data_IF_214467580670
#
_entry.id   IF_214467580670
#
_cell.length_a   1.000
_cell.length_b   1.000
_cell.length_c   1.000
_cell.angle_alpha   90.00
_cell.angle_beta   90.00
_cell.angle_gamma   90.00
#
_symmetry.space_group_name_H-M   'P 1'
#
loop_
_entity.id
_entity.type
_entity.pdbx_description
1 polymer ?
#
# COMPACT_ATOMS: atom_id res chain seq x y z
N UNK A 1 -2.36 35.42 -6.36
CA UNK A 1 -2.48 34.27 -6.44
C UNK A 1 -1.89 33.64 -5.54
N UNK A 2 -2.01 32.67 -4.53
CA UNK A 2 -1.33 32.27 -3.67
C UNK A 2 -2.02 30.48 -3.91
N UNK A 3 -1.14 30.58 -5.12
CA UNK A 3 -0.52 29.11 -5.83
C UNK A 3 -0.11 28.00 -4.43
N UNK A 4 -1.30 26.93 -4.85
CA UNK A 4 -0.39 25.66 -3.62
C UNK A 4 0.59 25.09 -4.38
N UNK A 5 1.56 25.38 -2.95
CA UNK A 5 2.88 24.84 -3.81
C UNK A 5 3.28 23.58 -3.40
N UNK A 6 3.07 22.23 -4.50
CA UNK A 6 3.32 21.37 -4.04
C UNK A 6 4.66 21.02 -4.40
N UNK A 7 4.75 19.94 -3.11
CA UNK A 7 6.54 19.55 -3.31
C UNK A 7 6.36 18.20 -3.73
N UNK A 8 7.04 17.82 -5.11
CA UNK A 8 6.84 16.88 -5.70
C UNK A 8 7.95 15.93 -5.03
N UNK A 9 8.97 16.24 -4.65
CA UNK A 9 10.14 15.20 -4.37
C UNK A 9 9.70 14.40 -2.49
N UNK A 10 8.94 15.46 -1.44
CA UNK A 10 7.87 15.01 -0.62
C UNK A 10 6.86 14.09 -0.77
N UNK A 11 6.06 14.25 -2.03
CA UNK A 11 5.35 13.55 -2.52
C UNK A 11 6.29 12.28 -3.00
N UNK A 12 6.98 12.37 -3.23
CA UNK A 12 7.70 11.04 -4.35
C UNK A 12 8.15 10.09 -2.97
N UNK A 13 8.55 10.49 -1.81
CA UNK A 13 9.07 10.26 -0.71
C UNK A 13 7.95 9.67 0.30
N UNK A 14 6.97 10.19 0.45
CA UNK A 14 5.84 9.57 0.93
C UNK A 14 5.31 8.55 0.35
N UNK A 15 5.32 8.10 -1.14
CA UNK A 15 4.76 7.28 -2.40
C UNK A 15 5.81 5.88 -1.61
N UNK A 16 7.07 6.34 -1.71
CA UNK A 16 8.34 5.61 -1.37
C UNK A 16 7.63 4.63 -0.01
N UNK A 17 7.29 5.48 0.91
CA UNK A 17 6.86 5.22 2.21
C UNK A 17 5.99 4.02 2.79
N UNK A 18 4.86 4.58 1.68
CA UNK A 18 3.38 3.66 1.68
C UNK A 18 3.42 2.29 0.72
N UNK A 19 4.43 2.13 -0.38
CA UNK A 19 4.70 1.14 -1.32
C UNK A 19 5.71 0.43 -0.02
N UNK A 20 6.41 0.46 0.28
CA UNK A 20 7.50 -0.07 1.93
C UNK A 20 6.22 -0.68 2.94
N UNK A 21 5.37 0.14 3.04
CA UNK A 21 4.23 -0.62 4.07
C UNK A 21 3.32 -1.71 3.76
N UNK A 22 2.88 -1.45 2.59
CA UNK A 22 2.49 -1.79 1.70
C UNK A 22 3.24 -3.15 1.73
N UNK A 23 4.56 -3.29 0.94
CA UNK A 23 5.40 -4.54 0.89
C UNK A 23 5.34 -5.19 2.57
N UNK A 24 5.91 -4.59 3.75
CA UNK A 24 6.06 -5.19 4.68
C UNK A 24 4.64 -5.59 4.95
N UNK A 25 3.37 -5.38 5.09
CA UNK A 25 1.79 -5.94 5.44
C UNK A 25 1.79 -7.23 4.35
N UNK A 26 2.15 -7.31 3.31
CA UNK A 26 1.88 -8.59 2.30
C UNK A 26 3.08 -9.45 2.96
N UNK A 27 4.50 -9.35 3.36
CA UNK A 27 4.92 -9.99 3.60
C UNK A 27 4.48 -10.50 5.19
N UNK A 28 3.44 -9.58 6.10
CA UNK A 28 2.93 -10.31 7.74
C UNK A 28 1.93 -10.92 7.15
N UNK A 29 1.31 -10.66 6.05
CA UNK A 29 -0.05 -11.62 5.47
C UNK A 29 0.22 -13.03 5.28
N UNK A 30 1.95 -13.37 4.39
CA UNK A 30 1.83 -14.24 3.93
C UNK A 30 2.43 -15.20 4.79
N UNK A 31 3.10 -14.44 6.23
CA UNK A 31 3.82 -15.21 7.04
C UNK A 31 2.42 -15.97 7.85
N UNK A 32 1.10 -15.18 7.86
CA UNK A 32 0.40 -15.57 8.23
C UNK A 32 -0.75 -16.74 7.70
N UNK A 33 -0.52 -16.80 5.95
CA UNK A 33 -1.17 -17.81 5.41
C UNK A 33 -0.36 -19.49 5.74
N UNK A 34 0.86 -18.95 6.20
CA UNK A 34 1.93 -20.27 6.31
C UNK A 34 1.72 -20.61 7.49
N UNK A 35 1.14 -20.34 8.50
CA UNK A 35 0.41 -21.02 9.75
C UNK A 35 -0.95 -20.93 10.23
N UNK A 36 -1.69 -21.64 9.31
CA UNK A 36 -3.08 -21.77 10.01
C UNK A 36 -3.09 -23.08 11.13
N UNK A 37 -3.76 -22.73 12.32
CA UNK A 37 -3.96 -24.16 13.14
C UNK A 37 -5.26 -25.09 12.67
N UNK A 38 -4.23 -26.09 12.45
CA UNK A 38 -5.34 -27.21 11.75
C UNK A 38 -6.59 -27.60 12.92
N UNK A 39 -7.59 -28.30 12.09
CA UNK A 39 -8.76 -28.44 12.79
C UNK A 39 -8.08 -29.55 13.88
N UNK A 40 -7.43 -30.29 14.19
CA UNK A 40 -7.25 -31.36 15.41
C UNK A 40 -6.83 -30.58 16.27
N UNK A 41 -5.82 -29.67 16.20
CA UNK A 41 -5.66 -28.51 17.35
C UNK A 41 -6.78 -28.14 18.07
N UNK A 42 -8.04 -28.17 17.33
CA UNK A 42 -9.44 -27.53 18.54
C UNK A 42 -10.20 -28.58 19.42
N UNK A 43 -9.18 -29.75 19.15
CA UNK A 43 -10.26 -30.97 19.86
C UNK A 43 -11.47 -31.67 19.59
N UNK A 44 -11.67 -32.94 19.94
CA UNK A 44 -12.93 -33.78 20.08
C UNK A 44 -14.32 -32.27 19.72
N UNK A 45 -14.38 -31.54 21.18
CA UNK A 45 -15.30 -30.51 21.54
C UNK A 45 -15.24 -29.68 20.75
N UNK A 46 -14.18 -28.92 20.01
CA UNK A 46 -14.08 -27.98 19.39
C UNK A 46 -14.38 -28.09 18.08
N UNK A 47 -14.69 -29.47 17.33
CA UNK A 47 -14.88 -30.23 16.10
C UNK A 47 -16.45 -30.36 16.00
N UNK A 48 -16.52 -30.65 17.46
CA UNK A 48 -18.47 -30.94 17.54
C UNK A 48 -19.02 -29.44 17.68
N UNK A 49 -18.18 -28.70 17.91
CA UNK A 49 -19.33 -27.47 17.99
C UNK A 49 -18.44 -26.13 17.03
N UNK A 50 -18.24 -26.89 16.25
CA UNK A 50 -17.59 -26.27 14.68
C UNK A 50 -16.85 -25.04 15.11
N UNK A 51 -15.64 -25.20 16.35
CA UNK A 51 -15.06 -23.44 16.47
C UNK A 51 -13.78 -23.99 15.55
N UNK A 52 -13.43 -24.99 15.13
CA UNK A 52 -12.54 -25.11 14.12
C UNK A 52 -13.20 -24.12 12.96
N UNK A 53 -14.18 -24.53 12.10
CA UNK A 53 -14.76 -23.78 10.71
C UNK A 53 -14.90 -22.50 11.27
N UNK A 54 -15.22 -21.92 12.49
CA UNK A 54 -15.38 -20.25 12.53
C UNK A 54 -13.92 -19.85 12.85
N UNK A 55 -12.54 -20.47 13.57
CA UNK A 55 -11.91 -20.10 12.99
C UNK A 55 -11.18 -19.99 11.94
N UNK A 56 -11.46 -21.19 10.71
CA UNK A 56 -11.16 -20.74 9.77
C UNK A 56 -11.69 -19.85 8.66
N UNK A 57 -12.64 -19.75 8.75
CA UNK A 57 -13.53 -18.07 8.85
C UNK A 57 -12.52 -17.19 8.91
N UNK A 58 -12.64 -16.89 9.73
CA UNK A 58 -12.26 -15.93 10.60
C UNK A 58 -10.63 -15.51 9.99
N UNK A 59 -10.24 -16.60 10.03
CA UNK A 59 -8.36 -16.73 9.36
C UNK A 59 -8.61 -16.06 7.95
N UNK A 60 -9.05 -17.07 7.10
CA UNK A 60 -9.71 -16.27 5.56
C UNK A 60 -10.03 -14.85 5.82
N UNK A 61 -11.36 -14.27 6.28
CA UNK A 61 -11.50 -13.32 6.21
C UNK A 61 -10.71 -12.40 6.72
N UNK A 62 -10.05 -12.41 7.80
CA UNK A 62 -9.02 -11.67 7.73
C UNK A 62 -7.98 -11.06 6.96
N UNK A 63 -6.87 -12.93 5.93
CA UNK A 63 -6.13 -13.12 5.27
C UNK A 63 -6.52 -12.32 3.94
N UNK A 64 -7.68 -12.10 3.90
CA UNK A 64 -9.05 -10.96 2.58
C UNK A 64 -8.79 -9.67 2.61
N UNK A 65 -8.84 -9.01 4.45
CA UNK A 65 -8.68 -7.76 4.46
C UNK A 65 -7.75 -7.32 4.36
N UNK A 66 -6.71 -8.76 4.73
CA UNK A 66 -5.23 -7.98 4.57
C UNK A 66 -4.42 -7.62 2.94
N UNK A 67 -5.38 -8.85 1.96
CA UNK A 67 -4.89 -8.43 0.94
C UNK A 67 -5.47 -7.45 0.36
N UNK A 68 -6.83 -7.08 0.46
CA UNK A 68 -7.19 -5.88 -0.45
C UNK A 68 -6.69 -4.75 1.20
N UNK A 69 -6.30 -4.50 1.69
CA UNK A 69 -5.26 -3.15 2.26
C UNK A 69 -3.76 -3.04 1.49
N UNK A 70 -3.45 -4.33 1.15
CA UNK A 70 -2.20 -3.96 0.30
C UNK A 70 -2.16 -3.98 -1.15
N UNK A 71 -3.22 -3.82 -1.78
CA UNK A 71 -3.53 -3.73 -2.85
C UNK A 71 -4.05 -1.94 -2.89
N UNK A 72 -5.30 -1.66 -1.56
CA UNK A 72 -4.82 -0.30 -1.70
C UNK A 72 -3.90 0.54 -1.70
N UNK A 73 -3.00 0.29 -0.46
CA UNK A 73 -2.13 0.60 -0.22
C UNK A 73 -0.96 1.26 -1.58
N UNK A 74 -0.92 -0.51 -2.48
CA UNK A 74 0.19 0.18 -3.73
C UNK A 74 -0.51 0.95 -4.85
N UNK A 75 -1.73 0.97 -4.93
CA UNK A 75 -2.91 1.79 -5.41
C UNK A 75 -2.26 3.09 -5.29
N UNK A 76 -2.36 3.30 -4.36
CA UNK A 76 -2.04 4.57 -3.47
C UNK A 76 -0.56 5.39 -3.77
N UNK A 77 0.25 4.63 -3.44
CA UNK A 77 1.63 4.82 -3.55
C UNK A 77 2.02 5.17 -5.16
N UNK A 78 1.25 4.10 -6.23
CA UNK A 78 1.15 4.70 -7.43
C UNK A 78 0.92 5.83 -8.16
N UNK A 79 -0.47 6.36 -7.76
CA UNK A 79 -1.59 7.44 -7.65
C UNK A 79 -0.23 8.84 -6.98
N UNK A 80 0.25 8.77 -5.81
CA UNK A 80 1.03 9.56 -5.52
C UNK A 80 2.16 9.77 -6.09
N UNK A 81 3.51 8.34 -6.76
CA UNK A 81 4.27 8.26 -7.65
C UNK A 81 3.92 9.24 -8.81
N UNK A 82 2.62 8.99 -9.25
CA UNK A 82 2.47 9.62 -10.94
C UNK A 82 1.94 11.27 -10.65
N UNK A 83 1.30 11.17 -9.33
CA UNK A 83 1.55 12.88 -8.89
C UNK A 83 2.95 13.56 -9.18
N UNK A 84 3.81 12.92 -8.33
CA UNK A 84 4.55 13.49 -8.44
C UNK A 84 5.83 13.74 -9.56
N UNK A 85 5.51 12.82 -10.28
CA UNK A 85 5.82 12.97 -11.93
C UNK A 85 5.87 13.89 -12.44
N UNK A 86 4.33 14.23 -12.54
CA UNK A 86 3.65 15.40 -13.01
C UNK A 86 3.96 16.63 -12.63
N UNK A 87 4.02 17.27 -11.44
CA UNK A 87 4.56 18.35 -10.73
C UNK A 87 5.85 18.51 -11.43
N UNK A 88 6.82 17.46 -10.72
CA UNK A 88 8.20 17.53 -11.00
C UNK A 88 8.50 17.67 -12.58
N UNK A 89 8.06 16.94 -13.47
CA UNK A 89 8.17 17.37 -15.18
C UNK A 89 7.92 18.58 -15.50
N UNK A 90 6.56 19.15 -14.94
CA UNK A 90 6.61 20.50 -15.21
C UNK A 90 7.00 21.58 -14.73
N UNK A 91 7.65 21.59 -13.27
CA UNK A 91 8.35 22.39 -12.87
C UNK A 91 9.72 22.44 -13.70
N UNK A 92 10.21 21.31 -14.02
CA UNK A 92 11.75 21.03 -15.23
C UNK A 92 11.09 22.18 -16.48
N UNK A 93 10.18 21.97 -16.73
CA UNK A 93 9.84 22.12 -18.28
C UNK A 93 9.75 23.95 -18.64
N UNK A 94 9.22 24.34 -17.02
CA UNK A 94 8.85 25.68 -17.17
C UNK A 94 10.08 26.51 -16.96
N UNK A 95 11.31 25.79 -15.90
CA UNK A 95 12.66 26.47 -15.49
C UNK A 95 13.27 26.40 -16.76
N UNK A 96 13.31 25.21 -18.11
CA UNK A 96 13.88 25.15 -19.00
C UNK A 96 13.66 26.45 -19.64
N UNK A 97 11.78 26.44 -19.86
CA UNK A 97 11.55 27.96 -21.06
C UNK A 97 11.97 28.53 -20.46
N UNK A 98 11.62 29.16 -19.02
CA UNK A 98 12.46 30.40 -18.62
C UNK A 98 14.10 30.63 -19.03
N UNK A 99 14.61 29.65 -18.60
CA UNK A 99 15.95 29.00 -19.52
C UNK A 99 16.58 30.34 -20.76
N UNK A 100 15.56 29.34 -21.46
CA UNK A 100 15.71 29.92 -22.26
C UNK A 100 15.53 31.57 -23.42
N UNK A 101 14.00 32.16 -22.46
CA UNK A 101 13.50 33.17 -22.65
C UNK A 101 14.18 34.05 -21.37
N UNK A 102 15.23 33.86 -20.40
CA UNK A 102 16.18 35.15 -20.05
C UNK A 102 17.46 35.19 -20.53
N UNK A 103 17.73 34.04 -21.11
CA UNK A 103 18.88 34.24 -22.02
C UNK A 103 19.17 35.06 -22.56
N UNK A 104 19.04 36.09 -22.51
CA UNK A 104 19.45 37.63 -23.85
C UNK A 104 20.17 38.61 -22.71
#
# INVERSE_FOLDING_TARGET
>A
MTGVKIDPDWIASYARTVSRSAGDLGTARDALRGAPLPADAFGRLGRTTGADTAYARAAQNLSDQLARAVDALTAAAEGLAKTADHYGSHDQDVAATLKRAGGK
#
